data_IF_886860338593
#
_entry.id   IF_886860338593
#
_cell.length_a   1.000
_cell.length_b   1.000
_cell.length_c   1.000
_cell.angle_alpha   90.00
_cell.angle_beta   90.00
_cell.angle_gamma   90.00
#
_symmetry.space_group_name_H-M   'P 1'
#
loop_
_entity.id
_entity.type
_entity.pdbx_description
1 polymer ?
#
# COMPACT_ATOMS: atom_id res chain seq x y z
N UNK A 1 23.82 12.50 -17.88
CA UNK A 1 22.44 11.48 -16.86
C UNK A 1 22.18 13.04 -16.00
N UNK A 2 21.12 13.10 -16.14
CA UNK A 2 20.33 14.47 -15.08
C UNK A 2 19.32 13.26 -13.94
N UNK A 3 19.54 14.02 -13.26
CA UNK A 3 18.74 13.03 -11.71
C UNK A 3 17.24 13.76 -11.79
N UNK A 4 16.04 13.20 -11.86
CA UNK A 4 14.77 13.81 -11.75
C UNK A 4 14.28 13.19 -10.69
N UNK A 5 13.06 13.95 -10.53
CA UNK A 5 12.31 13.91 -9.08
C UNK A 5 10.74 13.91 -9.62
N UNK A 6 10.03 12.86 -8.96
CA UNK A 6 8.90 12.51 -9.41
C UNK A 6 8.17 13.87 -8.35
N UNK A 7 7.64 14.85 -8.41
CA UNK A 7 7.01 15.94 -7.73
C UNK A 7 5.44 15.05 -7.06
N UNK A 8 4.74 14.67 -7.90
CA UNK A 8 3.88 14.25 -7.35
C UNK A 8 3.52 12.59 -7.86
N UNK A 9 2.94 12.04 -7.17
CA UNK A 9 2.42 10.32 -8.01
C UNK A 9 1.16 9.86 -6.83
N UNK A 10 0.91 8.99 -7.52
CA UNK A 10 -0.40 8.37 -7.14
C UNK A 10 -2.17 8.75 -7.17
N UNK A 11 -2.50 9.76 -8.22
CA UNK A 11 -3.64 10.35 -8.87
C UNK A 11 -4.69 9.55 -9.14
N UNK A 12 -3.89 7.72 -9.89
CA UNK A 12 -4.78 6.95 -10.48
C UNK A 12 -5.33 6.64 -9.42
N UNK A 13 -5.08 6.64 -7.94
CA UNK A 13 -6.33 5.92 -6.61
C UNK A 13 -6.86 6.46 -6.30
N UNK A 14 -7.07 8.33 -6.54
CA UNK A 14 -8.40 8.60 -6.17
C UNK A 14 -8.18 10.42 -6.98
N UNK A 15 -8.44 10.38 -8.11
CA UNK A 15 -8.86 11.59 -9.11
C UNK A 15 -9.99 11.50 -9.33
N UNK A 16 -9.90 12.77 -9.01
CA UNK A 16 -11.64 13.48 -9.00
C UNK A 16 -11.92 13.42 -10.65
N UNK A 17 -11.45 13.27 -11.70
CA UNK A 17 -12.03 12.58 -12.77
C UNK A 17 -11.89 11.08 -13.08
N UNK A 18 -11.87 10.46 -12.35
CA UNK A 18 -11.63 9.49 -12.58
C UNK A 18 -13.23 8.79 -11.82
N UNK A 19 -14.39 9.56 -12.93
CA UNK A 19 -15.75 9.21 -12.66
C UNK A 19 -15.79 7.61 -12.93
N UNK A 20 -15.34 7.68 -14.18
CA UNK A 20 -15.45 6.25 -15.14
C UNK A 20 -14.69 5.34 -14.87
N UNK A 21 -13.15 5.79 -14.47
CA UNK A 21 -12.21 4.81 -14.07
C UNK A 21 -12.01 3.62 -13.03
N UNK A 22 -11.67 2.25 -13.36
CA UNK A 22 -11.26 1.65 -12.51
C UNK A 22 -10.84 1.78 -11.02
N UNK A 23 -10.36 2.98 -11.03
CA UNK A 23 -9.89 3.54 -9.90
C UNK A 23 -10.60 4.30 -9.03
N UNK A 24 -11.94 4.27 -8.96
CA UNK A 24 -13.34 4.76 -8.91
C UNK A 24 -13.81 4.31 -7.23
N UNK A 25 -13.24 2.95 -7.21
CA UNK A 25 -13.36 1.37 -6.16
C UNK A 25 -12.85 2.09 -4.97
N UNK A 26 -11.59 3.07 -5.09
CA UNK A 26 -10.76 3.56 -4.14
C UNK A 26 -11.18 4.44 -3.56
N UNK A 27 -12.16 4.99 -4.15
CA UNK A 27 -12.96 6.45 -2.97
C UNK A 27 -13.95 5.95 -2.28
N UNK A 28 -13.95 4.76 -1.49
CA UNK A 28 -14.39 4.22 -0.43
C UNK A 28 -14.32 3.82 1.20
N UNK A 29 -14.92 4.13 1.96
CA UNK A 29 -14.22 3.66 3.39
C UNK A 29 -14.98 2.40 3.71
N UNK A 30 -14.33 1.74 3.84
CA UNK A 30 -14.30 0.15 4.50
C UNK A 30 -13.23 -0.37 3.76
N UNK A 31 -13.39 -1.66 4.52
CA UNK A 31 -11.94 -2.99 4.19
C UNK A 31 -11.79 -2.94 2.66
N UNK A 32 -12.82 -3.55 1.83
CA UNK A 32 -12.36 -3.79 0.63
C UNK A 32 -11.91 -2.04 -0.37
N UNK A 33 -12.47 -1.53 -0.09
CA UNK A 33 -12.05 0.42 -0.78
C UNK A 33 -10.48 0.52 -0.35
N UNK A 34 -10.11 -0.19 1.04
CA UNK A 34 -8.84 0.23 1.06
C UNK A 34 -7.63 -0.45 1.07
N UNK A 35 -8.16 -1.81 0.99
CA UNK A 35 -7.17 -3.01 -0.07
C UNK A 35 -7.26 -2.41 -1.01
N UNK A 36 -7.93 -2.00 -1.97
CA UNK A 36 -8.22 -1.53 -3.53
C UNK A 36 -6.88 -0.59 -3.63
N UNK A 37 -7.30 0.80 -2.53
CA UNK A 37 -6.24 1.59 -2.31
C UNK A 37 -4.85 0.95 -2.21
N UNK A 38 -4.44 0.19 -1.26
CA UNK A 38 -2.88 -0.18 -0.70
C UNK A 38 -2.99 -0.77 -2.16
N UNK A 39 -3.35 -1.78 -2.60
CA UNK A 39 -2.62 -2.16 -3.97
C UNK A 39 -2.66 -1.00 -5.36
N UNK A 40 -3.68 -0.10 -5.59
CA UNK A 40 -3.25 0.70 -6.34
C UNK A 40 -1.96 1.37 -6.31
N UNK A 41 -1.61 1.96 -4.69
CA UNK A 41 -0.66 2.63 -4.37
C UNK A 41 0.39 1.75 -4.64
N UNK A 42 0.76 0.56 -4.38
CA UNK A 42 1.71 -0.71 -5.00
C UNK A 42 2.30 -0.83 -5.91
N UNK A 43 1.02 -1.46 -6.90
CA UNK A 43 1.28 -2.01 -8.16
C UNK A 43 0.08 -1.68 -9.25
N UNK A 44 -0.11 -1.22 -9.81
CA UNK A 44 -1.37 -1.27 -10.67
C UNK A 44 -0.86 -1.52 -12.00
N UNK A 45 -2.24 -2.45 -12.91
CA UNK A 45 -1.69 -2.18 -14.51
C UNK A 45 -2.05 -1.13 -15.23
N UNK A 46 -2.59 0.38 -14.77
CA UNK A 46 -2.00 1.58 -15.22
C UNK A 46 -0.64 1.83 -15.65
N UNK A 47 -0.33 1.96 -16.93
CA UNK A 47 1.28 2.72 -17.44
C UNK A 47 1.89 3.53 -16.37
N UNK A 48 1.06 4.48 -15.38
CA UNK A 48 1.71 5.46 -14.28
C UNK A 48 2.24 5.48 -13.18
N UNK A 49 1.99 6.31 -12.40
CA UNK A 49 3.39 6.46 -11.38
C UNK A 49 2.74 5.46 -10.07
N UNK A 50 3.16 4.13 -9.37
CA UNK A 50 2.78 3.49 -8.27
C UNK A 50 4.65 2.86 -7.88
N UNK A 51 4.32 2.55 -6.59
CA UNK A 51 5.67 2.23 -5.62
C UNK A 51 6.54 1.47 -6.50
N UNK A 52 5.72 0.30 -6.77
CA UNK A 52 6.69 -0.29 -7.98
C UNK A 52 7.04 -0.31 -8.86
N UNK A 53 7.13 0.56 -9.40
CA UNK A 53 7.23 1.26 -10.89
C UNK A 53 8.42 2.77 -10.34
N UNK A 54 8.27 3.00 -9.56
CA UNK A 54 9.17 4.24 -8.53
C UNK A 54 10.17 3.22 -8.30
N UNK A 55 10.22 2.36 -8.35
CA UNK A 55 11.34 1.56 -7.76
C UNK A 55 12.31 0.84 -8.69
N UNK A 56 11.39 0.34 -9.85
CA UNK A 56 11.92 0.07 -10.77
C UNK A 56 12.64 0.50 -12.23
N UNK A 57 12.77 2.31 -11.51
CA UNK A 57 13.24 2.99 -12.13
C UNK A 57 14.76 3.43 -12.40
N UNK A 58 15.32 3.90 -13.21
CA UNK A 58 16.29 3.91 -13.14
C UNK A 58 17.38 4.68 -12.14
N UNK A 59 18.45 4.41 -12.06
CA UNK A 59 19.40 5.08 -11.23
C UNK A 59 19.32 6.65 -10.95
N UNK A 60 18.57 7.64 -12.12
CA UNK A 60 18.67 8.89 -12.16
C UNK A 60 17.27 9.50 -11.09
N UNK A 61 16.10 8.31 -11.27
CA UNK A 61 15.31 9.35 -10.38
C UNK A 61 15.56 8.92 -8.57
N UNK A 62 15.33 9.93 -8.09
CA UNK A 62 16.21 10.05 -7.21
C UNK A 62 14.67 10.35 -5.64
N UNK A 63 13.38 10.14 -6.02
CA UNK A 63 12.20 10.21 -5.21
C UNK A 63 11.07 10.49 -5.38
N UNK A 64 10.17 10.92 -4.64
CA UNK A 64 8.81 11.22 -5.29
C UNK A 64 8.23 11.56 -4.43
N UNK A 65 6.89 12.08 -4.21
CA UNK A 65 5.94 12.48 -3.45
C UNK A 65 4.51 11.75 -3.72
N UNK A 66 4.00 11.43 -2.99
CA UNK A 66 2.86 10.46 -2.83
C UNK A 66 1.75 11.70 -2.57
N UNK A 67 1.01 12.00 -3.08
CA UNK A 67 -0.66 12.83 -3.22
C UNK A 67 -1.60 11.75 -2.75
N UNK A 68 -1.83 11.49 -2.00
CA UNK A 68 -1.92 12.34 -0.71
C UNK A 68 -1.80 11.57 1.01
N UNK A 69 -1.52 12.53 1.50
CA UNK A 69 -0.56 11.79 3.53
C UNK A 69 -2.07 11.35 3.90
N UNK A 70 -2.94 12.66 3.55
CA UNK A 70 -4.76 12.67 4.31
C UNK A 70 -5.56 13.01 3.59
N UNK A 71 -6.86 11.94 3.94
CA UNK A 71 -8.35 12.40 3.19
C UNK A 71 -8.40 13.47 4.09
N UNK A 72 -9.28 14.45 2.84
CA UNK A 72 -9.86 15.77 3.34
C UNK A 72 -10.71 15.92 2.24
N UNK A 73 -11.22 17.12 2.53
CA UNK A 73 -12.44 18.20 2.14
C UNK A 73 -11.66 19.12 1.08
N UNK A 74 -12.04 19.03 -0.27
CA UNK A 74 -11.61 19.53 -1.84
C UNK A 74 -12.01 20.87 -1.30
N UNK A 75 -13.12 21.25 -1.08
CA UNK A 75 -13.69 23.14 -0.96
C UNK A 75 -14.52 22.97 -2.47
N UNK A 76 -14.10 22.23 -3.54
CA UNK A 76 -14.48 22.66 -4.74
C UNK A 76 -15.42 21.66 -5.29
N UNK A 77 -15.50 20.79 -4.54
CA UNK A 77 -15.53 19.36 -5.15
C UNK A 77 -16.85 18.44 -4.12
N UNK A 78 -17.61 18.43 -4.39
CA UNK A 78 -18.63 17.59 -3.15
C UNK A 78 -18.56 16.29 -2.67
N UNK A 79 -17.43 15.70 -3.63
CA UNK A 79 -17.10 14.38 -2.34
C UNK A 79 -15.45 14.76 -1.92
N UNK A 80 -15.45 14.33 -0.40
CA UNK A 80 -14.21 14.41 -0.04
C UNK A 80 -13.25 13.57 -1.00
N UNK A 81 -11.78 13.87 -0.73
CA UNK A 81 -10.71 13.16 -1.10
C UNK A 81 -10.09 12.11 0.09
N UNK A 82 -10.57 10.52 -0.62
CA UNK A 82 -10.29 9.46 0.25
C UNK A 82 -8.57 8.88 -0.21
N UNK A 83 -7.91 9.09 -0.88
CA UNK A 83 -6.74 8.84 -1.10
C UNK A 83 -5.72 8.78 -0.15
N UNK A 84 -5.99 10.02 1.41
CA UNK A 84 -4.99 9.72 2.09
C UNK A 84 -4.83 8.24 2.82
N UNK A 85 -2.89 7.78 2.71
CA UNK A 85 -3.11 6.84 3.67
C UNK A 85 -3.18 6.95 5.54
N UNK A 86 -3.96 7.97 5.67
CA UNK A 86 -4.09 8.60 6.54
C UNK A 86 -5.85 8.96 6.67
N UNK A 87 -6.65 8.59 7.37
CA UNK A 87 -7.81 9.53 7.45
C UNK A 87 -7.78 10.70 7.66
N UNK A 88 -8.77 11.55 7.78
CA UNK A 88 -9.23 12.63 8.06
C UNK A 88 -8.81 13.25 9.57
N UNK A 89 -8.62 11.94 10.53
CA UNK A 89 -8.51 12.51 12.05
C UNK A 89 -7.07 11.47 12.16
N UNK A 90 -6.00 11.29 10.83
CA UNK A 90 -5.05 11.05 11.29
C UNK A 90 -4.99 9.31 11.83
N UNK A 91 -5.88 8.61 11.22
CA UNK A 91 -5.66 7.18 11.71
C UNK A 91 -5.38 6.70 10.82
N UNK A 92 -4.19 5.85 10.38
CA UNK A 92 -3.61 5.06 9.64
C UNK A 92 -4.57 3.95 9.27
N UNK A 93 -4.31 4.02 7.21
CA UNK A 93 -5.38 3.40 6.77
C UNK A 93 -4.41 1.89 6.49
N UNK A 94 -4.88 1.39 5.76
CA UNK A 94 -4.44 -0.19 5.19
C UNK A 94 -3.12 0.47 4.07
N UNK A 95 -2.94 1.11 3.38
CA UNK A 95 -1.93 1.62 2.50
C UNK A 95 -0.83 2.40 3.24
N UNK A 96 -1.23 2.90 4.52
CA UNK A 96 -0.37 3.28 5.25
C UNK A 96 0.96 2.00 6.31
N UNK A 97 0.36 1.31 6.37
CA UNK A 97 0.65 -0.22 6.79
C UNK A 97 1.54 -0.77 5.60
N UNK A 98 1.17 -0.53 4.02
CA UNK A 98 1.41 -1.30 3.45
C UNK A 98 3.15 -0.18 3.11
N UNK A 99 2.77 1.13 3.22
CA UNK A 99 4.04 1.69 2.54
C UNK A 99 5.35 1.23 4.08
N UNK A 100 4.99 0.85 5.30
CA UNK A 100 5.54 0.66 6.35
C UNK A 100 6.19 -0.91 5.58
N UNK A 101 5.81 -1.45 5.61
CA UNK A 101 6.64 -2.80 5.20
C UNK A 101 7.68 -2.64 4.01
N UNK A 102 7.45 -1.67 3.30
CA UNK A 102 8.62 -1.04 2.32
C UNK A 102 9.70 -0.80 2.79
N UNK A 103 9.72 -0.38 4.26
CA UNK A 103 11.28 -0.14 5.23
C UNK A 103 12.03 -1.70 5.25
N UNK A 104 13.64 -1.09 5.30
CA UNK A 104 14.25 -2.57 5.98
C UNK A 104 13.78 -3.07 6.98
N UNK A 105 13.65 -4.65 7.55
CA UNK A 105 13.33 -5.14 8.47
C UNK A 105 14.75 -4.69 9.42
N UNK A 106 16.06 -4.88 9.12
CA UNK A 106 16.93 -4.30 10.09
C UNK A 106 16.19 -2.99 10.42
N UNK A 107 16.46 -2.92 11.96
CA UNK A 107 16.30 -1.49 13.21
C UNK A 107 16.93 -1.12 13.18
N UNK A 108 17.15 0.13 12.81
CA UNK A 108 17.91 1.36 12.86
C UNK A 108 18.17 2.50 14.49
N UNK A 109 18.44 2.41 15.13
CA UNK A 109 18.49 3.05 16.38
C UNK A 109 18.64 4.47 16.10
N UNK A 110 18.92 4.69 15.49
CA UNK A 110 19.26 6.67 15.01
C UNK A 110 17.86 7.36 14.64
N UNK A 111 16.85 6.29 13.69
CA UNK A 111 15.29 6.83 13.63
C UNK A 111 14.54 6.71 14.61
N UNK A 112 14.06 7.76 14.82
CA UNK A 112 12.42 8.48 15.63
C UNK A 112 11.57 7.43 15.34
N UNK A 113 11.50 7.40 13.82
CA UNK A 113 10.36 6.32 13.69
C UNK A 113 10.23 5.20 13.75
N UNK A 114 9.05 4.55 13.73
CA UNK A 114 9.24 3.30 13.87
C UNK A 114 9.67 2.39 12.91
N UNK A 115 10.47 1.73 13.34
CA UNK A 115 11.34 0.98 12.21
C UNK A 115 11.80 -0.71 12.62
N UNK A 116 12.54 -1.42 11.83
CA UNK A 116 12.50 -2.94 12.01
C UNK A 116 11.35 -4.07 11.28
N UNK A 117 11.50 -5.12 11.99
CA UNK A 117 10.58 -6.16 11.59
C UNK A 117 9.05 -5.68 11.76
N UNK A 118 8.28 -6.05 10.62
CA UNK A 118 6.82 -6.04 10.94
C UNK A 118 5.97 -7.47 10.11
N UNK A 119 5.13 -6.71 10.97
CA UNK A 119 3.71 -8.04 9.96
C UNK A 119 2.62 -7.19 10.61
N UNK A 120 1.61 -6.70 9.30
CA UNK A 120 0.63 -6.78 9.24
C UNK A 120 -0.80 -7.17 8.24
N UNK A 121 -1.43 -7.82 9.25
CA UNK A 121 -2.65 -8.43 9.13
C UNK A 121 -3.63 -7.24 8.59
N UNK A 122 -3.68 -7.34 6.89
CA UNK A 122 -4.71 -6.50 6.53
C UNK A 122 -6.33 -7.08 6.13
N UNK A 123 -6.93 -7.44 6.88
CA UNK A 123 -8.16 -7.82 7.19
C UNK A 123 -9.08 -7.75 8.73
N UNK A 124 -10.52 -6.99 8.07
CA UNK A 124 -10.88 -6.97 9.53
C UNK A 124 -11.83 -8.32 10.36
N UNK A 125 -11.07 -9.88 10.02
CA UNK A 125 -11.85 -10.46 10.62
C UNK A 125 -13.13 -10.93 10.81
N UNK A 126 -14.10 -9.92 9.81
CA UNK A 126 -15.62 -9.99 9.77
C UNK A 126 -16.17 -11.01 8.85
N UNK A 127 -17.34 -11.38 9.38
CA UNK A 127 -18.28 -12.52 7.98
C UNK A 127 -18.45 -11.77 6.39
N UNK A 128 -18.06 -10.43 6.62
CA UNK A 128 -18.00 -9.71 5.50
C UNK A 128 -16.88 -9.52 4.71
N UNK A 129 -15.57 -9.53 5.38
CA UNK A 129 -13.78 -9.81 5.33
C UNK A 129 -14.22 -10.45 3.92
N UNK A 130 -13.15 -9.95 2.88
CA UNK A 130 -12.68 -11.24 2.03
C UNK A 130 -12.16 -12.42 2.23
N UNK A 131 -12.21 -13.20 1.92
CA UNK A 131 -11.65 -14.79 2.10
C UNK A 131 -9.97 -15.34 2.43
N UNK A 132 -9.29 -14.18 1.07
CA UNK A 132 -8.38 -14.21 1.23
C UNK A 132 -7.45 -13.27 2.03
N UNK A 133 -6.49 -13.84 2.77
CA UNK A 133 -6.13 -13.16 4.24
C UNK A 133 -5.07 -12.01 3.16
N UNK A 134 -4.77 -10.71 2.79
CA UNK A 134 -4.00 -9.85 2.69
C UNK A 134 -2.61 -9.34 3.83
N UNK A 135 -1.61 -9.59 3.81
CA UNK A 135 -0.69 -9.67 4.62
C UNK A 135 0.39 -8.46 4.00
N UNK A 136 0.56 -7.23 4.92
CA UNK A 136 2.15 -6.52 4.50
C UNK A 136 3.20 -6.88 5.70
N UNK A 137 4.33 -7.20 5.05
CA UNK A 137 5.35 -7.53 6.03
C UNK A 137 6.68 -7.22 5.13
N UNK A 138 7.92 -7.03 5.71
CA UNK A 138 9.42 -6.39 5.32
C UNK A 138 9.87 -8.04 5.61
N UNK A 139 9.60 -8.65 6.29
CA UNK A 139 10.69 -9.70 6.77
C UNK A 139 10.38 -11.06 5.74
N UNK A 140 11.55 -11.69 5.38
CA UNK A 140 11.63 -12.79 4.37
C UNK A 140 11.21 -13.78 4.41
N UNK A 141 10.49 -14.67 5.67
CA UNK A 141 9.26 -15.21 5.66
C UNK A 141 7.82 -14.93 6.71
N UNK A 142 7.21 -15.42 6.22
CA UNK A 142 5.71 -14.87 6.60
C UNK A 142 4.61 -15.81 6.84
N UNK A 143 4.52 -16.56 8.41
CA UNK A 143 3.94 -17.90 8.15
C UNK A 143 2.55 -17.33 8.45
N UNK A 144 1.05 -17.95 7.84
CA UNK A 144 0.00 -17.91 8.62
C UNK A 144 -1.40 -19.20 8.70
N UNK A 145 -1.48 -19.23 10.20
CA UNK A 145 -2.77 -20.78 10.12
C UNK A 145 -4.00 -19.95 10.27
N UNK A 146 -4.41 -20.64 9.94
CA UNK A 146 -6.05 -20.55 10.04
C UNK A 146 -6.62 -21.34 10.88
N UNK A 147 -7.32 -20.54 11.60
CA UNK A 147 -7.75 -21.17 13.14
C UNK A 147 -8.31 -22.60 13.09
N UNK A 148 -9.41 -22.17 11.85
CA UNK A 148 -10.71 -22.98 11.37
C UNK A 148 -10.06 -24.96 11.75
N UNK A 149 -8.99 -24.89 10.84
CA UNK A 149 -8.41 -26.33 9.96
C UNK A 149 -6.93 -26.87 10.74
N UNK A 150 -6.41 -25.33 11.38
CA UNK A 150 -4.87 -25.63 11.74
C UNK A 150 -3.75 -25.53 10.79
N UNK A 151 -4.61 -25.37 9.52
CA UNK A 151 -3.69 -25.55 7.93
C UNK A 151 -2.79 -24.33 7.93
N UNK A 152 -1.79 -24.48 7.74
CA UNK A 152 -0.27 -23.12 8.07
C UNK A 152 -0.04 -22.75 6.25
N UNK A 153 0.12 -21.74 5.86
CA UNK A 153 0.40 -21.34 4.83
C UNK A 153 2.18 -20.40 5.21
N UNK A 154 2.96 -20.59 4.37
CA UNK A 154 4.17 -20.01 4.25
C UNK A 154 4.11 -19.54 2.94
N UNK A 155 4.45 -17.87 3.31
CA UNK A 155 5.23 -17.24 1.81
C UNK A 155 6.98 -16.78 2.39
N UNK A 156 7.21 -16.85 1.04
CA UNK A 156 8.73 -16.63 1.02
C UNK A 156 8.85 -15.43 0.02
N UNK A 157 9.58 -14.57 0.78
CA UNK A 157 10.04 -12.97 0.14
C UNK A 157 11.10 -13.43 -1.29
N UNK A 158 10.36 -13.06 -2.23
CA UNK A 158 11.40 -12.89 -3.64
C UNK A 158 12.65 -13.04 -3.66
N UNK A 159 13.40 -13.37 -4.00
CA UNK A 159 14.95 -12.87 -4.10
C UNK A 159 15.06 -11.87 -5.50
N UNK A 160 14.66 -10.61 -5.57
CA UNK A 160 13.86 -10.14 -6.51
C UNK A 160 14.67 -8.80 -5.79
N UNK A 161 15.41 -7.76 -7.07
CA UNK A 161 15.93 -6.58 -7.11
C UNK A 161 15.18 -5.86 -7.96
N UNK A 162 14.16 -6.30 -8.61
CA UNK A 162 13.35 -5.55 -9.37
C UNK A 162 11.95 -5.00 -8.61
N UNK A 163 11.09 -3.82 -8.75
CA UNK A 163 10.38 -3.51 -7.95
C UNK A 163 9.90 -3.18 -6.80
N UNK A 164 8.98 -3.55 -5.92
CA UNK A 164 8.64 -3.26 -4.45
C UNK A 164 9.83 -3.81 -3.50
N UNK A 165 10.51 -3.52 -2.63
CA UNK A 165 11.27 -4.08 -2.15
C UNK A 165 10.39 -5.39 -0.90
N UNK A 166 8.85 -5.24 -0.98
CA UNK A 166 8.26 -5.64 -0.10
C UNK A 166 6.69 -5.82 -0.59
N UNK A 167 6.61 -6.83 -1.15
CA UNK A 167 5.38 -7.15 -2.47
C UNK A 167 3.96 -7.67 -1.21
N UNK A 168 3.28 -6.90 -1.50
CA UNK A 168 2.02 -7.34 -0.80
C UNK A 168 1.21 -8.76 -0.90
N UNK A 169 1.47 -9.62 0.35
CA UNK A 169 0.99 -10.85 0.23
C UNK A 169 -0.33 -11.11 0.36
N UNK A 170 -1.02 -12.09 -0.32
CA UNK A 170 -2.19 -12.79 -0.29
C UNK A 170 -2.37 -14.40 0.20
N UNK A 171 -2.47 -14.50 1.86
CA UNK A 171 -3.09 -16.29 1.63
C UNK A 171 -4.36 -16.28 1.09
N UNK A 172 -4.50 -17.59 0.53
CA UNK A 172 -5.76 -18.17 0.27
C UNK A 172 -6.13 -18.97 1.20
N UNK A 173 -7.67 -18.54 0.95
CA UNK A 173 -8.42 -19.40 1.42
C UNK A 173 -9.49 -20.46 0.91
#
# INVERSE_FOLDING_TARGET
NISYFTREWGDNVDDWNSHNSPSRVNRGWGEVPMLVQAQGYAKTDYPYTCYDVLYRNPRQHVGGCLWHSFDHQRGYHPDPFYGGIMDAFRQPKLSYYMFCSQRPAQKNPELIADNGPMVYIANAMTPFSPKDVTVYSNCEEVRLTFCKDSQTQTYHKPQTKEGMPSPIIAFKD
#
